data_IF_918448783381
#
_entry.id   IF_918448783381
#
_cell.length_a   1.000
_cell.length_b   1.000
_cell.length_c   1.000
_cell.angle_alpha   90.00
_cell.angle_beta   90.00
_cell.angle_gamma   90.00
#
_symmetry.space_group_name_H-M   'P 1'
#
loop_
_entity.id
_entity.type
_entity.pdbx_description
1 polymer ?
#
# COMPACT_ATOMS: atom_id res chain seq x y z
N UNK A 1 -10.44 26.33 -2.60
CA UNK A 1 -11.61 25.34 -1.97
C UNK A 1 -10.65 24.02 -2.32
N UNK A 2 -9.99 24.24 -3.46
CA UNK A 2 -9.35 22.69 -4.39
C UNK A 2 -8.36 21.51 -3.24
N UNK A 3 -7.89 22.30 -2.30
CA UNK A 3 -6.95 21.94 -1.33
C UNK A 3 -7.68 20.66 -0.54
N UNK A 4 -9.18 20.65 -0.08
CA UNK A 4 -10.10 20.34 0.65
C UNK A 4 -9.63 18.71 -0.24
N UNK A 5 -9.80 18.21 -1.27
CA UNK A 5 -10.08 17.23 -2.18
C UNK A 5 -9.09 15.93 -2.00
N UNK A 6 -8.07 16.76 -2.62
CA UNK A 6 -6.67 16.17 -1.97
C UNK A 6 -6.19 15.80 -0.48
N UNK A 7 -6.64 16.47 0.38
CA UNK A 7 -6.48 15.88 1.38
C UNK A 7 -7.50 14.61 2.15
N UNK A 8 -8.62 14.84 1.06
CA UNK A 8 -9.60 13.68 1.34
C UNK A 8 -9.11 12.29 0.53
N UNK A 9 -8.61 12.20 -0.77
CA UNK A 9 -7.79 11.47 -1.03
C UNK A 9 -6.35 10.77 -0.25
N UNK A 10 -5.58 11.69 0.24
CA UNK A 10 -4.63 11.60 0.93
C UNK A 10 -5.46 10.40 2.22
N UNK A 11 -6.31 10.94 2.44
CA UNK A 11 -6.56 10.21 4.22
C UNK A 11 -7.31 8.81 3.82
N UNK A 12 -8.46 8.62 2.71
CA UNK A 12 -8.35 7.69 2.65
C UNK A 12 -7.34 6.61 2.11
N UNK A 13 -6.04 6.85 1.28
CA UNK A 13 -5.14 5.93 1.16
C UNK A 13 -4.62 5.86 2.36
N UNK A 14 -4.38 6.38 3.08
CA UNK A 14 -4.20 6.04 4.92
C UNK A 14 -4.87 5.23 5.46
N UNK A 15 -6.39 5.51 5.17
CA UNK A 15 -7.07 4.63 5.90
C UNK A 15 -6.82 3.11 5.65
N UNK A 16 -6.92 2.97 4.25
CA UNK A 16 -6.72 1.86 3.45
C UNK A 16 -5.64 0.74 3.37
N UNK A 17 -4.57 1.46 3.41
CA UNK A 17 -3.38 1.05 3.89
C UNK A 17 -3.04 0.98 5.41
N UNK A 18 -3.65 1.60 6.61
CA UNK A 18 -3.70 1.72 7.49
C UNK A 18 -4.25 0.32 7.88
N UNK A 19 -5.22 -0.06 7.82
CA UNK A 19 -6.44 -1.26 7.87
C UNK A 19 -5.80 -2.35 7.46
N UNK A 20 -4.79 -2.11 6.73
CA UNK A 20 -4.21 -3.70 6.33
C UNK A 20 -3.09 -4.38 7.88
N UNK A 21 -2.68 -3.02 8.12
CA UNK A 21 -1.74 -3.33 10.02
C UNK A 21 -2.89 -4.18 11.15
N UNK A 22 -4.35 -3.92 10.33
CA UNK A 22 -4.94 -5.00 11.69
C UNK A 22 -5.19 -6.74 11.58
N UNK A 23 -3.98 -6.49 10.87
CA UNK A 23 -3.75 -8.25 10.30
C UNK A 23 -4.82 -9.10 9.85
N UNK A 24 -5.37 -7.83 8.54
CA UNK A 24 -6.11 -8.57 7.46
C UNK A 24 -4.89 -9.51 6.58
N UNK A 25 -5.63 -10.48 6.15
CA UNK A 25 -5.02 -11.33 5.29
C UNK A 25 -4.72 -10.80 3.69
N UNK A 26 -3.66 -11.00 3.50
CA UNK A 26 -3.78 -10.65 1.74
C UNK A 26 -3.65 -11.56 0.71
N UNK A 27 -2.87 -12.91 1.00
CA UNK A 27 -3.53 -13.95 0.50
C UNK A 27 -3.33 -15.18 1.18
N UNK A 28 -4.53 -15.92 0.61
CA UNK A 28 -4.20 -17.37 1.04
C UNK A 28 -3.71 -18.31 -0.09
N UNK A 29 -3.21 -19.35 0.51
CA UNK A 29 -2.88 -20.58 0.22
C UNK A 29 -3.22 -21.99 1.05
N UNK A 30 -4.02 -22.68 -0.08
CA UNK A 30 -4.44 -23.85 0.16
C UNK A 30 -4.35 -24.68 0.06
N UNK A 31 -3.61 -25.98 0.45
CA UNK A 31 -3.22 -27.07 -0.02
C UNK A 31 -4.00 -28.37 0.70
N UNK A 32 -4.52 -29.22 -0.16
CA UNK A 32 -5.28 -30.44 0.61
C UNK A 32 -5.19 -30.72 2.19
N UNK A 33 -3.95 -30.24 2.78
CA UNK A 33 -3.58 -31.11 3.95
C UNK A 33 -3.26 -29.14 4.67
N UNK A 34 -2.91 -28.46 4.26
CA UNK A 34 -2.12 -27.02 5.26
C UNK A 34 -3.02 -26.04 4.41
N UNK A 35 -2.95 -24.72 4.84
CA UNK A 35 -3.68 -23.77 4.69
C UNK A 35 -2.68 -22.40 5.00
N UNK A 36 -1.49 -21.70 4.17
CA UNK A 36 -0.72 -21.10 4.83
C UNK A 36 -1.82 -19.12 4.55
N UNK A 37 -1.31 -18.71 5.57
CA UNK A 37 -2.04 -16.76 5.50
C UNK A 37 -0.95 -16.09 5.48
N UNK A 38 -0.79 -15.49 4.34
CA UNK A 38 -0.08 -14.16 3.91
C UNK A 38 -0.83 -12.65 4.67
N UNK A 39 -0.11 -12.48 5.74
CA UNK A 39 -0.48 -10.96 6.11
C UNK A 39 0.78 -9.83 6.32
N UNK A 40 0.18 -8.89 7.01
CA UNK A 40 1.39 -7.59 7.05
C UNK A 40 2.78 -8.57 7.59
N UNK A 41 2.01 -9.17 9.02
CA UNK A 41 2.63 -9.44 9.79
C UNK A 41 3.33 -11.02 9.56
N UNK A 42 3.42 -11.56 8.18
CA UNK A 42 4.42 -12.42 7.97
C UNK A 42 3.50 -13.71 7.01
N UNK A 43 3.34 -14.85 7.57
CA UNK A 43 3.22 -16.07 6.91
C UNK A 43 3.02 -16.97 8.16
N UNK A 44 1.67 -17.33 8.60
CA UNK A 44 0.91 -17.75 9.17
C UNK A 44 0.63 -19.41 8.82
N UNK A 45 0.88 -20.61 9.76
CA UNK A 45 0.23 -21.89 9.16
C UNK A 45 -1.03 -21.99 9.64
N UNK A 46 -2.45 -22.38 9.20
CA UNK A 46 -3.73 -22.39 10.35
C UNK A 46 -3.30 -23.67 11.07
N UNK A 47 -2.83 -25.00 10.66
CA UNK A 47 -2.88 -25.80 11.09
C UNK A 47 -1.77 -26.12 12.39
N UNK A 48 -0.61 -25.69 12.54
CA UNK A 48 0.71 -25.97 13.45
C UNK A 48 0.97 -24.64 13.76
N UNK A 49 1.43 -24.22 14.67
CA UNK A 49 2.84 -23.54 15.35
C UNK A 49 3.75 -24.11 15.45
N UNK A 50 4.04 -24.60 13.74
CA UNK A 50 5.91 -24.70 13.66
C UNK A 50 6.16 -23.39 13.11
N UNK A 51 7.53 -23.11 13.58
CA UNK A 51 8.08 -21.69 13.11
C UNK A 51 9.15 -22.15 11.82
N UNK A 52 7.97 -21.04 11.16
CA UNK A 52 8.50 -21.76 9.56
C UNK A 52 9.34 -20.02 9.63
N UNK A 53 10.54 -20.18 9.22
CA UNK A 53 11.70 -19.59 8.88
C UNK A 53 11.18 -17.97 8.16
N UNK A 54 9.86 -18.42 7.58
CA UNK A 54 8.95 -17.07 7.12
C UNK A 54 8.00 -15.85 8.24
N UNK A 55 8.10 -16.26 9.22
CA UNK A 55 7.56 -15.77 10.29
C UNK A 55 8.29 -14.59 10.39
N UNK A 56 9.40 -14.17 10.04
CA UNK A 56 9.60 -12.65 10.11
C UNK A 56 9.95 -11.43 9.17
N UNK A 57 9.46 -12.17 7.77
CA UNK A 57 9.60 -10.64 6.87
C UNK A 57 8.66 -9.34 7.58
N UNK A 58 9.55 -8.57 7.93
CA UNK A 58 9.03 -7.00 8.31
C UNK A 58 7.95 -6.49 7.64
N UNK A 59 6.93 -7.00 6.98
CA UNK A 59 6.38 -6.35 5.66
C UNK A 59 5.40 -5.22 6.63
N UNK A 60 4.82 -5.10 7.92
CA UNK A 60 3.99 -4.15 8.22
C UNK A 60 5.39 -3.00 8.81
N UNK A 61 6.45 -2.95 8.74
CA UNK A 61 7.65 -1.88 8.49
C UNK A 61 7.34 -0.79 6.70
N UNK A 62 7.24 -1.67 6.43
CA UNK A 62 6.90 -0.97 5.02
C UNK A 62 5.51 -0.21 4.79
N UNK A 63 4.81 -0.83 5.37
CA UNK A 63 3.43 -0.35 5.32
C UNK A 63 3.22 0.72 5.99
N UNK A 64 4.09 0.66 7.42
CA UNK A 64 4.20 2.13 8.41
C UNK A 64 4.81 2.86 7.39
N UNK A 65 5.79 3.01 7.47
CA UNK A 65 6.78 3.65 6.23
C UNK A 65 5.92 4.10 5.10
N UNK A 66 4.95 3.56 4.33
CA UNK A 66 4.28 4.28 3.46
C UNK A 66 3.06 5.47 4.34
N UNK A 67 2.83 4.15 5.04
CA UNK A 67 1.45 5.34 5.74
C UNK A 67 2.15 6.79 6.39
N UNK A 68 3.66 6.78 7.07
CA UNK A 68 3.85 8.37 7.31
C UNK A 68 4.34 8.78 6.49
N UNK A 69 5.00 8.33 5.30
CA UNK A 69 5.16 8.97 4.01
C UNK A 69 3.98 10.27 3.48
N UNK A 70 2.77 9.21 3.10
CA UNK A 70 1.41 9.98 2.96
C UNK A 70 0.98 10.93 3.84
N UNK A 71 1.40 10.61 5.43
CA UNK A 71 1.20 11.76 6.71
C UNK A 71 2.10 12.91 6.14
N UNK A 72 2.98 12.65 6.23
CA UNK A 72 4.08 13.49 5.93
C UNK A 72 3.84 14.58 4.37
N UNK A 73 3.63 14.01 3.31
CA UNK A 73 2.81 14.45 2.28
C UNK A 73 1.69 15.33 2.36
N UNK A 74 0.75 15.05 3.53
CA UNK A 74 -0.67 15.80 3.83
C UNK A 74 0.19 16.74 4.52
N UNK A 75 0.59 16.57 5.88
CA UNK A 75 1.48 17.57 6.57
C UNK A 75 2.14 19.08 5.91
N UNK A 76 2.71 18.32 4.60
CA UNK A 76 3.33 19.25 3.80
C UNK A 76 2.13 20.57 3.23
N UNK A 77 1.21 20.55 2.96
CA UNK A 77 -0.07 21.26 2.65
C UNK A 77 0.73 22.87 2.24
N UNK A 78 1.54 23.39 2.92
CA UNK A 78 1.61 25.06 3.00
C UNK A 78 2.75 25.11 2.01
N UNK A 79 3.04 24.02 1.15
CA UNK A 79 4.34 24.14 0.22
C UNK A 79 4.16 23.17 -1.09
N UNK A 80 3.02 23.87 -2.01
CA UNK A 80 2.70 22.98 -2.86
C UNK A 80 3.99 22.01 -3.64
N UNK A 81 5.06 23.04 -3.70
CA UNK A 81 6.46 22.09 -4.49
C UNK A 81 7.25 21.12 -3.72
N UNK A 82 7.16 21.22 -2.57
CA UNK A 82 7.61 20.37 -1.63
C UNK A 82 6.57 19.12 -1.85
N UNK A 83 5.04 19.33 -1.33
CA UNK A 83 3.98 18.25 -1.18
C UNK A 83 3.99 17.40 -2.15
N UNK A 84 4.26 18.44 -4.05
CA UNK A 84 4.05 17.40 -5.07
C UNK A 84 5.31 16.81 -4.94
N UNK A 85 6.52 17.22 -4.87
CA UNK A 85 7.95 16.28 -4.51
C UNK A 85 7.56 14.54 -3.66
N UNK A 86 7.00 15.30 -2.67
CA UNK A 86 6.43 13.91 -1.84
C UNK A 86 5.57 13.07 -2.47
N UNK A 87 4.33 13.46 -2.69
CA UNK A 87 3.21 12.79 -3.27
C UNK A 87 3.89 12.19 -4.45
N UNK A 88 4.51 12.54 -5.43
CA UNK A 88 4.92 11.63 -6.23
C UNK A 88 6.21 10.56 -5.56
N UNK A 89 6.99 10.58 -4.50
CA UNK A 89 7.89 9.68 -4.91
C UNK A 89 6.91 8.81 -3.50
N UNK A 90 6.01 9.16 -2.75
CA UNK A 90 4.61 8.52 -2.28
C UNK A 90 4.08 7.24 -3.36
N UNK A 91 3.63 7.84 -4.24
CA UNK A 91 2.83 6.90 -5.37
C UNK A 91 3.76 5.92 -6.01
N UNK A 92 4.84 6.56 -6.33
CA UNK A 92 6.49 5.45 -7.02
C UNK A 92 6.70 4.35 -5.78
N UNK A 93 6.55 4.49 -4.77
CA UNK A 93 6.74 3.68 -3.84
C UNK A 93 5.63 2.63 -3.57
N UNK A 94 4.47 3.50 -3.34
CA UNK A 94 3.32 2.85 -3.15
C UNK A 94 2.79 1.46 -4.43
N UNK A 95 3.35 1.71 -5.69
CA UNK A 95 3.35 1.24 -7.32
C UNK A 95 4.21 -0.06 -7.15
N UNK A 96 5.48 0.22 -6.80
CA UNK A 96 6.33 -0.94 -6.29
C UNK A 96 5.96 -1.41 -5.08
N UNK A 97 5.86 -1.32 -4.32
CA UNK A 97 4.87 -2.21 -2.85
C UNK A 97 3.73 -3.19 -3.57
N UNK A 98 3.04 -2.51 -4.63
CA UNK A 98 1.45 -3.35 -5.33
C UNK A 98 2.35 -4.39 -5.86
N UNK A 99 3.26 -3.57 -6.90
CA UNK A 99 3.99 -4.52 -7.49
C UNK A 99 4.48 -5.72 -7.59
N UNK A 100 5.15 -5.96 -6.23
CA UNK A 100 6.46 -6.74 -5.30
C UNK A 100 5.08 -7.51 -4.79
N UNK A 101 4.02 -6.80 -4.33
CA UNK A 101 2.51 -8.32 -3.54
C UNK A 101 2.09 -8.76 -4.35
N UNK A 102 1.83 -8.27 -5.80
CA UNK A 102 1.65 -9.34 -6.52
C UNK A 102 2.27 -10.10 -7.36
N UNK A 103 4.00 -9.81 -7.43
CA UNK A 103 5.45 -10.84 -7.65
C UNK A 103 4.94 -12.11 -7.00
N UNK A 104 4.73 -11.73 -5.49
CA UNK A 104 4.83 -12.75 -4.26
C UNK A 104 3.42 -13.59 -4.60
N UNK A 105 2.25 -12.83 -4.81
CA UNK A 105 0.92 -13.84 -5.24
C UNK A 105 0.59 -14.91 -6.11
N UNK A 106 2.21 -14.02 -7.32
CA UNK A 106 2.16 -15.52 -8.38
C UNK A 106 3.43 -16.46 -7.99
N UNK A 107 4.63 -16.21 -7.52
CA UNK A 107 6.02 -16.92 -7.11
C UNK A 107 6.07 -18.01 -5.26
N UNK A 108 4.94 -16.81 -4.33
CA UNK A 108 5.18 -17.15 -3.33
C UNK A 108 5.01 -18.69 -2.79
N UNK A 109 3.51 -19.39 -3.50
CA UNK A 109 3.18 -20.65 -3.75
C UNK A 109 4.44 -21.64 -3.79
N UNK A 110 4.75 -21.62 -4.83
CA UNK A 110 6.31 -22.24 -5.26
C UNK A 110 7.62 -22.18 -4.49
N UNK A 111 7.63 -21.38 -3.14
CA UNK A 111 8.73 -21.25 -2.57
C UNK A 111 7.74 -21.62 -0.89
N UNK A 112 6.33 -21.89 -0.54
CA UNK A 112 5.97 -22.54 0.19
C UNK A 112 5.80 -23.50 0.29
N UNK A 113 5.27 -24.15 -0.82
CA UNK A 113 5.34 -25.98 -0.90
C UNK A 113 5.57 -26.46 -2.20
N UNK A 114 5.84 -27.45 -2.18
CA UNK A 114 6.36 -28.37 -3.67
C UNK A 114 4.62 -29.02 -3.90
N UNK A 115 3.72 -28.49 -4.59
CA UNK A 115 2.78 -29.02 -5.19
C UNK A 115 1.58 -28.07 -5.78
N UNK A 116 0.11 -28.60 -6.02
CA UNK A 116 -0.84 -28.13 -6.42
C UNK A 116 -1.79 -27.15 -5.45
N UNK A 117 -1.51 -26.04 -5.00
CA UNK A 117 -2.55 -25.36 -4.21
C UNK A 117 -3.65 -24.09 -5.11
N UNK A 118 -4.29 -23.80 -4.27
CA UNK A 118 -5.53 -22.89 -4.20
C UNK A 118 -5.05 -21.67 -3.79
N UNK A 119 -5.27 -20.12 -4.91
CA UNK A 119 -4.63 -19.29 -4.32
C UNK A 119 -6.09 -18.32 -3.89
N UNK A 120 -6.08 -17.93 -2.53
CA UNK A 120 -7.59 -16.84 -2.35
C UNK A 120 -6.84 -15.44 -1.97
N UNK A 121 -7.64 -14.55 -2.45
CA UNK A 121 -7.45 -13.09 -2.91
C UNK A 121 -7.88 -12.68 -0.84
N UNK A 122 -7.04 -12.21 -0.08
CA UNK A 122 -7.76 -11.51 1.05
C UNK A 122 -8.40 -9.92 0.44
N UNK A 123 -9.19 -9.74 2.01
CA UNK A 123 -9.32 -8.68 2.08
C UNK A 123 -8.04 -7.08 2.55
N UNK A 124 -7.55 -7.80 2.63
CA UNK A 124 -6.22 -6.65 3.03
C UNK A 124 -5.55 -6.33 1.66
N UNK A 125 -5.37 -7.31 0.99
CA UNK A 125 -4.45 -6.81 -0.65
C UNK A 125 -5.95 -6.07 -1.11
N UNK A 126 -6.73 -6.34 -1.07
CA UNK A 126 -7.93 -5.68 -1.71
C UNK A 126 -8.02 -4.00 -1.67
N UNK A 127 -7.55 -4.14 -0.26
CA UNK A 127 -7.75 -2.18 0.69
C UNK A 127 -6.26 -2.18 -0.14
N UNK A 128 -5.03 -2.83 0.39
CA UNK A 128 -4.17 -2.46 -0.58
C UNK A 128 -4.13 -1.95 -2.15
N UNK A 129 -4.50 -2.44 -2.54
CA UNK A 129 -5.38 -1.87 -4.29
C UNK A 129 -6.30 -0.70 -4.31
N UNK A 130 -7.07 -1.01 -3.18
CA UNK A 130 -8.13 0.27 -3.39
C UNK A 130 -7.74 1.96 -3.20
N UNK A 131 -5.96 1.45 -2.18
CA UNK A 131 -5.60 2.39 -1.27
C UNK A 131 -4.60 3.38 -2.82
N UNK A 132 -4.08 2.45 -4.20
CA UNK A 132 -3.25 2.87 -4.63
C UNK A 132 -3.98 4.09 -5.40
N UNK A 133 -5.01 3.56 -6.21
CA UNK A 133 -5.84 4.81 -6.74
C UNK A 133 -6.02 6.30 -5.95
N UNK A 134 -5.88 6.56 -4.95
CA UNK A 134 -6.65 7.72 -3.94
C UNK A 134 -5.34 8.32 -3.79
N UNK A 135 -4.16 7.44 -3.48
CA UNK A 135 -2.69 8.26 -3.79
C UNK A 135 -2.31 8.69 -5.15
N UNK A 136 -2.45 8.10 -6.49
CA UNK A 136 -2.53 9.03 -7.56
C UNK A 136 -3.54 10.16 -7.79
N UNK A 137 -4.57 9.96 -6.80
CA UNK A 137 -5.45 11.28 -7.38
C UNK A 137 -5.67 12.15 -6.78
N UNK A 138 -4.56 12.13 -5.68
CA UNK A 138 -3.88 13.24 -4.81
C UNK A 138 -3.41 13.61 -5.48
N UNK A 139 -2.14 13.01 -5.44
CA UNK A 139 -0.91 13.64 -6.29
C UNK A 139 -1.74 14.08 -7.99
N UNK A 140 -2.21 13.83 -8.92
CA UNK A 140 -2.68 14.43 -9.66
C UNK A 140 -3.61 15.83 -9.32
N UNK A 141 -4.51 15.90 -8.20
CA UNK A 141 -4.74 16.82 -7.87
C UNK A 141 -3.44 18.59 -7.48
N UNK A 142 -2.68 17.63 -6.74
CA UNK A 142 -1.53 18.53 -5.94
C UNK A 142 -1.12 19.00 -7.44
N UNK A 143 -0.51 18.04 -8.30
CA UNK A 143 0.37 18.92 -9.42
C UNK A 143 -0.78 19.76 -9.99
N UNK A 144 -2.11 19.52 -10.49
CA UNK A 144 -3.23 20.70 -11.33
C UNK A 144 -3.19 22.12 -10.48
N UNK A 145 -3.63 22.00 -9.00
CA UNK A 145 -3.21 22.88 -8.69
C UNK A 145 -1.73 24.26 -8.44
N UNK A 146 -0.54 23.26 -8.14
CA UNK A 146 0.61 23.89 -8.68
C UNK A 146 0.36 24.66 -10.08
N UNK A 147 0.05 24.07 -10.93
CA UNK A 147 -0.02 24.99 -12.84
C UNK A 147 -1.02 26.02 -12.38
N UNK A 148 -2.05 25.84 -11.44
CA UNK A 148 -2.99 27.00 -11.51
C UNK A 148 -1.90 28.48 -10.72
N UNK A 149 -1.38 28.16 -9.92
CA UNK A 149 -0.46 29.15 -9.11
C UNK A 149 0.33 29.37 -9.81
N UNK A 150 1.39 28.46 -10.16
CA UNK A 150 2.09 28.47 -11.55
C UNK A 150 1.95 29.86 -13.25
N UNK A 151 0.70 29.93 -13.09
CA UNK A 151 -0.06 30.63 -14.14
C UNK A 151 -0.18 31.88 -13.63
N UNK A 152 -1.13 32.24 -12.12
CA UNK A 152 -0.89 32.84 -11.91
C UNK A 152 0.04 34.04 -11.03
N UNK A 153 1.60 33.52 -10.90
CA UNK A 153 2.22 34.59 -10.62
C UNK A 153 3.23 34.80 -11.90
N UNK A 154 2.80 34.01 -13.55
CA UNK A 154 3.33 34.91 -14.41
C UNK A 154 2.67 35.76 -15.27
N UNK A 155 1.31 36.15 -14.33
CA UNK A 155 0.32 37.41 -14.81
C UNK A 155 0.73 38.45 -14.12
N UNK A 156 1.71 38.51 -12.88
CA UNK A 156 1.71 39.62 -12.02
C UNK A 156 3.18 40.06 -12.24
#
# INVERSE_FOLDING_TARGET
MIQRVQTIYLFLAIICLGSTCLGLEFFRFVQSNEAFSFSVFGIESLKEASSSMFKSIPIYLSVIGLCLFLFMTLMSYKNLKRQLKWARSCTFLYAVFVLVSIVFYYAGGGIISEGQYARELGLGYALLIAGFPFCFLAQLGIKKDKKLLDSLDRLR
#
